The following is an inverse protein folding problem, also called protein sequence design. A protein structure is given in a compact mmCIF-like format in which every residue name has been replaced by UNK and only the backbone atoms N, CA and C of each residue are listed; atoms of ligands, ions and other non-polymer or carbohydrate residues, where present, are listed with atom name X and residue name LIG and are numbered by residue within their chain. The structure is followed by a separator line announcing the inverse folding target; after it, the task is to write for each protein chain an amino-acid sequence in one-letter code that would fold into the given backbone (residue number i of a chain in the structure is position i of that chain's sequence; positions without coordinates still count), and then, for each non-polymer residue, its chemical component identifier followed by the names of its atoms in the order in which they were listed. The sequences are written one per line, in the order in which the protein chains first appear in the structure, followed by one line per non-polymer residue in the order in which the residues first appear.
data_IF_984175273653
#
_entry.id   IF_984175273653
#
_cell.length_a   1.000
_cell.length_b   1.000
_cell.length_c   1.000
_cell.angle_alpha   90.00
_cell.angle_beta   90.00
_cell.angle_gamma   90.00
#
_symmetry.space_group_name_H-M   'P 1'
#
loop_
_entity.id
_entity.type
_entity.pdbx_description
1 polymer ?
#
# COMPACT_ATOMS: atom_id res chain seq x y z
N UNK A 1 -9.48 1.27 13.89
CA UNK A 1 -8.09 0.73 13.09
C UNK A 1 -8.08 1.76 11.47
N UNK A 2 -6.79 3.21 11.98
CA UNK A 2 -6.73 3.59 10.75
C UNK A 2 -5.19 3.11 10.13
N UNK A 3 -4.81 3.86 8.90
CA UNK A 3 -4.14 2.82 8.43
C UNK A 3 -2.88 2.72 8.45
N UNK A 4 -2.50 3.78 9.62
CA UNK A 4 -0.98 3.98 10.06
C UNK A 4 -1.18 2.94 10.97
N UNK A 5 -2.13 2.75 11.93
CA UNK A 5 -2.20 1.37 13.00
C UNK A 5 -2.41 0.07 11.91
N UNK A 6 -2.66 -0.08 10.93
CA UNK A 6 -2.56 -1.50 10.51
C UNK A 6 -1.48 -1.27 10.03
N UNK A 7 -0.25 -0.34 9.49
CA UNK A 7 0.68 -0.56 9.22
C UNK A 7 1.74 -0.91 10.50
N UNK A 8 1.45 -0.18 11.36
CA UNK A 8 2.38 -0.32 12.78
C UNK A 8 2.43 -1.89 13.11
N UNK A 9 0.97 -2.36 12.87
CA UNK A 9 0.73 -3.75 13.37
C UNK A 9 1.45 -5.32 13.44
N UNK A 10 1.54 -4.20 11.28
CA UNK A 10 1.58 -5.31 10.65
C UNK A 10 3.51 -5.61 10.18
N UNK A 11 3.88 -4.35 10.27
CA UNK A 11 5.38 -4.11 10.33
C UNK A 11 5.55 -3.47 9.27
N UNK A 12 4.34 -3.09 8.80
CA UNK A 12 4.86 -2.00 7.57
C UNK A 12 5.39 -0.82 7.53
N UNK A 13 6.49 -0.87 7.59
CA UNK A 13 7.22 0.97 7.29
C UNK A 13 7.29 1.47 5.68
N UNK A 14 8.21 2.64 5.42
CA UNK A 14 8.59 2.60 4.75
C UNK A 14 9.47 1.39 3.67
N UNK A 15 9.28 1.62 2.60
CA UNK A 15 10.01 0.67 1.41
C UNK A 15 9.08 -0.68 1.48
N UNK A 16 8.15 -0.89 2.16
CA UNK A 16 7.00 -1.77 2.20
C UNK A 16 6.08 -1.64 1.15
N UNK A 17 6.18 -3.26 0.06
CA UNK A 17 5.46 -3.38 -1.13
C UNK A 17 3.94 -4.11 -0.81
N UNK A 18 2.78 -3.17 -0.64
CA UNK A 18 1.91 -4.08 -0.94
C UNK A 18 0.82 -4.19 -1.93
N UNK A 19 0.32 -5.53 -2.00
CA UNK A 19 -0.62 -5.17 -2.94
C UNK A 19 -2.09 -5.56 -2.62
N UNK A 20 -2.83 -4.89 -3.64
CA UNK A 20 -4.19 -5.03 -2.71
C UNK A 20 -5.24 -4.96 -4.26
N UNK A 21 -6.38 -5.39 -4.23
CA UNK A 21 -7.41 -5.47 -5.08
C UNK A 21 -8.81 -4.65 -4.19
N UNK A 22 -8.75 -3.57 -5.30
CA UNK A 22 -10.17 -2.76 -5.29
C UNK A 22 -11.21 -3.02 -6.08
N UNK A 23 -11.05 -3.82 -6.64
CA UNK A 23 -12.30 -4.37 -7.28
C UNK A 23 -11.99 -4.34 -8.82
N UNK A 24 -10.99 -3.38 -9.12
CA UNK A 24 -9.97 -2.89 -10.92
C UNK A 24 -8.88 -4.13 -10.92
N UNK A 25 -8.80 -5.22 -10.39
CA UNK A 25 -7.09 -5.22 -10.32
C UNK A 25 -7.07 -5.45 -9.42
N UNK A 26 -5.74 -6.40 -9.37
CA UNK A 26 -4.52 -5.98 -7.97
C UNK A 26 -3.52 -4.81 -8.71
N UNK A 27 -3.72 -3.86 -7.09
CA UNK A 27 -2.41 -2.69 -7.31
C UNK A 27 -1.35 -3.03 -6.51
N UNK A 28 -0.16 -2.74 -6.96
CA UNK A 28 0.45 -2.71 -6.18
C UNK A 28 1.38 -1.34 -5.67
N UNK A 29 1.98 -0.97 -4.48
CA UNK A 29 1.84 0.19 -3.47
C UNK A 29 3.30 0.24 -3.05
N UNK A 30 3.86 0.92 -2.85
CA UNK A 30 5.09 0.96 -1.85
C UNK A 30 5.01 2.11 -0.92
N UNK A 31 4.93 1.96 0.03
CA UNK A 31 4.80 2.77 1.20
C UNK A 31 5.96 3.67 1.22
N UNK A 32 5.96 4.59 1.52
CA UNK A 32 6.91 6.19 1.72
C UNK A 32 7.02 6.56 3.07
N UNK A 33 5.61 6.63 3.55
CA UNK A 33 5.70 7.06 5.61
C UNK A 33 4.35 6.05 5.99
N UNK A 34 4.99 6.44 7.30
CA UNK A 34 3.91 6.10 7.92
C UNK A 34 3.70 7.28 9.23
N UNK A 35 2.37 7.67 9.08
CA UNK A 35 1.98 8.62 10.14
C UNK A 35 1.45 8.47 11.85
N UNK A 36 0.99 9.32 12.37
CA UNK A 36 0.02 9.15 13.24
C UNK A 36 -1.12 8.32 12.67
N UNK A 37 -1.70 8.82 11.78
CA UNK A 37 -3.73 8.24 11.39
C UNK A 37 -3.42 7.55 10.03
N UNK A 38 -2.26 8.79 9.51
CA UNK A 38 -2.56 8.56 7.89
C UNK A 38 -0.79 7.92 7.33
N UNK A 39 -1.00 7.09 6.06
CA UNK A 39 -0.01 6.90 5.72
C UNK A 39 0.39 7.60 4.17
N UNK A 40 1.80 7.93 3.49
CA UNK A 40 1.86 7.85 2.30
C UNK A 40 2.63 6.66 1.11
N UNK A 41 2.23 6.39 0.25
CA UNK A 41 2.23 5.44 -0.83
C UNK A 41 2.11 6.01 -2.11
N UNK A 42 2.97 5.29 -3.18
CA UNK A 42 3.01 5.31 -4.18
C UNK A 42 2.34 4.29 -4.65
N UNK A 43 1.65 4.57 -5.95
CA UNK A 43 1.57 3.00 -7.07
C UNK A 43 2.70 2.57 -7.62
N UNK A 44 3.00 1.71 -7.88
CA UNK A 44 4.08 0.97 -8.74
C UNK A 44 3.39 0.48 -9.95
N UNK A 45 2.41 -0.30 -9.82
CA UNK A 45 1.89 -1.44 -10.94
C UNK A 45 0.22 -1.42 -10.70
N UNK A 46 -0.71 -1.71 -11.80
CA UNK A 46 -2.21 -1.82 -11.38
C UNK A 46 -1.97 -2.96 -12.64
N UNK A 47 -2.98 -3.88 -12.29
CA UNK A 47 -3.30 -5.37 -13.05
C UNK A 47 -2.20 -5.90 -13.79
N UNK A 48 -0.62 -6.15 -13.30
CA UNK A 48 0.10 -6.48 -13.61
C UNK A 48 1.14 -5.60 -15.07
N UNK A 49 0.51 -4.19 -14.91
CA UNK A 49 1.32 -3.47 -15.32
C UNK A 49 1.65 -2.51 -14.96
N UNK A 50 3.25 -2.06 -15.37
CA UNK A 50 3.78 -0.85 -14.38
C UNK A 50 3.28 0.53 -15.17
N UNK A 51 2.73 0.90 -13.66
CA UNK A 51 2.23 2.61 -13.62
C UNK A 51 2.84 3.25 -12.54
N UNK A 52 3.76 3.76 -12.64
CA UNK A 52 4.48 4.65 -11.10
C UNK A 52 3.76 5.49 -11.10
N UNK A 53 3.54 5.99 -9.97
CA UNK A 53 2.57 7.25 -9.53
C UNK A 53 3.16 8.07 -8.59
N UNK A 54 3.09 9.12 -8.37
CA UNK A 54 3.50 10.52 -7.53
C UNK A 54 2.94 10.08 -6.18
N UNK A 55 3.90 9.77 -5.15
CA UNK A 55 3.99 9.59 -3.42
C UNK A 55 2.55 10.46 -3.36
N UNK A 56 1.84 10.35 -2.68
CA UNK A 56 0.84 10.54 -2.05
C UNK A 56 -0.02 9.99 -1.25
N UNK A 57 -1.34 10.65 -0.52
CA UNK A 57 -1.76 10.19 1.19
C UNK A 57 -2.90 8.64 0.38
N UNK A 58 -2.71 7.60 1.32
CA UNK A 58 -2.93 6.21 0.91
C UNK A 58 -4.14 6.07 1.84
N UNK A 59 -5.48 5.63 1.15
CA UNK A 59 -6.68 4.47 2.27
C UNK A 59 -6.37 3.18 1.89
N UNK A 60 -6.44 2.10 2.71
CA UNK A 60 -6.57 1.21 2.91
C UNK A 60 -8.43 0.75 2.97
N UNK A 61 -9.10 1.30 2.07
CA UNK A 61 -10.12 0.83 1.67
C UNK A 61 -11.04 -0.69 1.20
N UNK A 62 -12.02 -1.43 2.61
CA UNK A 62 -12.63 -2.38 2.00
C UNK A 62 -11.88 -3.50 1.70
N UNK A 63 -10.41 -3.59 1.65
CA UNK A 63 -9.76 -4.59 0.95
C UNK A 63 -8.52 -5.39 1.48
N UNK A 64 -8.29 -6.40 1.45
CA UNK A 64 -7.32 -6.94 2.15
C UNK A 64 -6.12 -6.70 1.68
N UNK A 65 -4.94 -5.75 2.10
CA UNK A 65 -3.86 -5.38 1.56
C UNK A 65 -2.85 -6.51 2.38
N UNK A 66 -1.69 -6.98 1.52
CA UNK A 66 -1.05 -7.66 1.98
C UNK A 66 0.53 -7.12 1.07
N UNK A 67 1.28 -7.93 2.38
CA UNK A 67 2.88 -7.34 1.84
C UNK A 67 3.26 -8.69 0.12
N UNK A 68 4.09 -7.59 -0.45
CA UNK A 68 4.52 -8.75 -1.64
C UNK A 68 5.75 -9.52 -1.16
N UNK A 69 5.90 -10.59 -1.40
CA UNK A 69 6.60 -11.97 -0.91
C UNK A 69 7.51 -11.82 -2.06
N UNK A 70 9.07 -11.33 -1.82
CA UNK A 70 9.89 -11.03 -2.83
C UNK A 70 10.47 -12.72 -2.95
N UNK A 71 9.28 -14.00 -2.92
CA UNK A 71 10.03 -15.02 -2.99
C UNK A 71 11.23 -15.40 -3.35
#
# INVERSE_FOLDING_TARGET
MNQADRCRENGWGPGTMLVGDEGYGPTVIEVTAVGIERILARQISHNGVADTREEGMWTFQCRDWQEVSDG
#
